data_IF_355816656172
#
_entry.id   IF_355816656172
#
_cell.length_a   1.000
_cell.length_b   1.000
_cell.length_c   1.000
_cell.angle_alpha   90.00
_cell.angle_beta   90.00
_cell.angle_gamma   90.00
#
_symmetry.space_group_name_H-M   'P 1'
#
loop_
_entity.id
_entity.type
_entity.pdbx_description
1 polymer ?
#
# COMPACT_ATOMS: atom_id res chain seq x y z
N UNK A 1 -18.83 8.49 -0.02
CA UNK A 1 -20.05 8.71 -0.94
C UNK A 1 -20.05 10.11 -1.47
N UNK A 2 -20.62 10.15 -2.42
CA UNK A 2 -20.38 11.49 -3.36
C UNK A 2 -21.83 11.72 -3.44
N UNK A 3 -22.39 12.87 -2.96
CA UNK A 3 -23.93 13.21 -2.38
C UNK A 3 -23.74 14.15 -3.38
N UNK A 4 -23.17 14.69 -4.16
CA UNK A 4 -24.25 15.52 -4.94
C UNK A 4 -24.83 14.92 -6.25
N UNK A 5 -23.97 13.59 -6.40
CA UNK A 5 -23.83 12.86 -7.95
C UNK A 5 -25.36 11.71 -8.07
N UNK A 6 -25.91 11.98 -7.25
CA UNK A 6 -27.14 10.88 -7.06
C UNK A 6 -28.20 11.82 -8.48
N UNK A 7 -27.89 13.10 -8.43
CA UNK A 7 -29.07 13.71 -9.51
C UNK A 7 -28.21 13.16 -11.05
N UNK A 8 -27.47 13.12 -11.15
CA UNK A 8 -26.60 13.00 -12.74
C UNK A 8 -27.11 11.86 -13.35
N UNK A 9 -28.00 11.44 -14.36
CA UNK A 9 -28.11 10.26 -14.92
C UNK A 9 -27.11 9.50 -15.64
N UNK A 10 -27.08 8.23 -15.31
CA UNK A 10 -25.90 7.44 -15.21
C UNK A 10 -25.06 7.35 -14.43
N UNK A 11 -24.56 7.75 -13.79
CA UNK A 11 -23.73 7.71 -12.72
C UNK A 11 -23.41 6.73 -11.60
N UNK A 12 -22.50 5.55 -12.26
CA UNK A 12 -22.29 4.30 -11.33
C UNK A 12 -20.86 4.86 -10.76
N UNK A 13 -21.14 4.72 -9.55
CA UNK A 13 -19.95 5.05 -8.24
C UNK A 13 -19.08 4.09 -8.41
N UNK A 14 -19.59 2.47 -8.89
CA UNK A 14 -18.38 1.51 -8.22
C UNK A 14 -17.46 1.83 -9.83
N UNK A 15 -18.12 2.50 -10.95
CA UNK A 15 -17.06 2.74 -12.26
C UNK A 15 -15.68 3.67 -12.04
N UNK A 16 -16.31 4.65 -10.78
CA UNK A 16 -15.33 6.05 -10.84
C UNK A 16 -14.22 5.97 -9.91
N UNK A 17 -14.69 4.97 -9.07
CA UNK A 17 -13.68 4.70 -7.66
C UNK A 17 -12.53 5.27 -7.83
N UNK A 18 -11.18 5.24 -6.74
CA UNK A 18 -9.80 5.10 -7.44
C UNK A 18 -9.06 3.56 -7.16
N UNK A 19 -8.76 3.53 -7.92
CA UNK A 19 -7.90 2.36 -8.69
C UNK A 19 -7.46 1.96 -6.96
N UNK A 20 -7.70 0.55 -7.21
CA UNK A 20 -6.72 -0.38 -5.59
C UNK A 20 -5.44 -0.19 -6.06
N UNK A 21 -3.75 0.07 -5.26
CA UNK A 21 -2.83 -0.41 -5.76
C UNK A 21 -2.51 -1.55 -4.32
N UNK A 22 -1.57 -2.54 -4.82
CA UNK A 22 -1.00 -3.38 -3.98
C UNK A 22 -0.48 -2.55 -2.72
N UNK A 23 -0.53 -3.16 -1.62
CA UNK A 23 -0.21 -2.09 -0.26
C UNK A 23 0.42 -3.56 0.51
N UNK A 24 1.54 -3.70 1.14
CA UNK A 24 2.41 -4.48 1.97
C UNK A 24 2.75 -3.66 2.91
N UNK A 25 2.47 -4.23 4.28
CA UNK A 25 3.38 -3.70 5.58
C UNK A 25 4.43 -4.54 5.53
N UNK A 26 6.17 -4.14 5.51
CA UNK A 26 7.12 -5.11 5.71
C UNK A 26 8.37 -3.85 6.80
N UNK A 27 8.87 -4.75 7.69
CA UNK A 27 9.85 -4.07 9.06
C UNK A 27 9.11 -2.52 9.31
N UNK A 28 7.94 -2.87 9.39
CA UNK A 28 7.26 -1.31 9.76
C UNK A 28 6.55 -0.24 8.49
N UNK A 29 7.39 -0.50 7.33
CA UNK A 29 6.90 0.45 6.30
C UNK A 29 5.86 -0.11 5.64
N UNK A 30 5.25 1.10 5.06
CA UNK A 30 4.22 0.71 3.83
C UNK A 30 4.96 0.71 2.53
N UNK A 31 5.29 -0.62 1.70
CA UNK A 31 4.90 -0.58 0.56
C UNK A 31 4.18 -0.71 -0.67
N UNK A 32 4.34 0.16 -1.56
CA UNK A 32 3.72 -0.37 -2.65
C UNK A 32 4.01 -0.77 -4.23
N UNK A 33 2.64 -1.41 -4.48
CA UNK A 33 3.05 -1.67 -5.99
C UNK A 33 1.96 -1.10 -7.34
N UNK A 34 2.38 -1.15 -8.22
CA UNK A 34 1.39 -0.47 -9.53
C UNK A 34 0.63 -1.93 -10.05
N UNK A 35 1.76 -3.05 -10.16
CA UNK A 35 2.09 -4.30 -10.65
C UNK A 35 0.52 -4.75 -9.83
N UNK A 36 -0.42 -5.38 -9.84
CA UNK A 36 -1.40 -5.96 -9.59
C UNK A 36 -1.09 -7.54 -9.91
N UNK A 37 0.18 -7.86 -10.63
CA UNK A 37 0.98 -9.33 -10.85
C UNK A 37 2.11 -9.61 -10.05
N UNK A 38 2.61 -8.51 -9.24
CA UNK A 38 3.86 -8.72 -8.60
C UNK A 38 4.00 -9.79 -7.58
N UNK A 39 5.07 -10.11 -8.09
CA UNK A 39 5.19 -11.39 -6.32
C UNK A 39 5.42 -10.89 -5.14
N UNK A 40 4.66 -11.62 -4.43
CA UNK A 40 5.11 -10.50 -2.67
C UNK A 40 6.15 -10.41 -2.22
N UNK A 41 6.15 -9.00 -1.77
CA UNK A 41 7.49 -7.95 -1.17
C UNK A 41 8.43 -9.16 -0.66
N UNK A 42 8.04 -9.53 0.88
CA UNK A 42 8.85 -10.16 1.48
C UNK A 42 9.81 -10.84 1.21
N UNK A 43 9.80 -12.23 0.25
CA UNK A 43 10.95 -12.73 0.05
C UNK A 43 11.52 -12.12 -0.82
N UNK A 44 11.50 -11.20 -1.56
CA UNK A 44 12.30 -10.58 -2.38
C UNK A 44 13.38 -9.53 -1.99
N UNK A 45 12.57 -8.71 -0.52
CA UNK A 45 13.53 -8.30 0.26
C UNK A 45 14.33 -8.85 1.32
N UNK A 46 14.81 -10.04 1.75
CA UNK A 46 14.88 -10.89 2.55
C UNK A 46 16.53 -10.93 2.66
N UNK A 47 17.55 -10.38 1.85
CA UNK A 47 19.00 -10.40 1.96
C UNK A 47 18.80 -9.04 3.01
N UNK A 48 17.70 -8.04 2.51
CA UNK A 48 17.77 -6.65 2.84
C UNK A 48 17.46 -6.51 4.18
N UNK A 49 16.61 -7.31 4.64
CA UNK A 49 16.34 -7.91 5.92
C UNK A 49 17.41 -8.49 6.81
N UNK A 50 17.86 -9.26 6.25
CA UNK A 50 19.12 -10.02 7.07
C UNK A 50 20.18 -8.66 7.05
N UNK A 51 20.50 -7.95 6.41
CA UNK A 51 21.54 -6.53 6.36
C UNK A 51 21.09 -5.19 7.68
N UNK A 52 19.70 -5.11 7.61
CA UNK A 52 18.91 -4.57 8.09
C UNK A 52 18.43 -4.82 9.93
N UNK A 53 18.87 -5.99 10.39
CA UNK A 53 17.76 -6.40 11.39
C UNK A 53 18.62 -5.69 12.59
N UNK A 54 19.86 -5.57 12.39
CA UNK A 54 20.36 -4.31 13.80
C UNK A 54 19.57 -3.30 13.88
N UNK A 55 18.94 -2.89 13.11
CA UNK A 55 18.62 -1.55 12.99
C UNK A 55 16.90 -1.34 13.74
N UNK A 56 16.56 -2.85 13.52
CA UNK A 56 14.87 -2.95 14.44
C UNK A 56 13.50 -2.11 13.48
N UNK A 57 14.07 -1.81 12.58
CA UNK A 57 13.24 -0.80 11.38
C UNK A 57 11.27 -0.66 11.94
N UNK A 58 11.08 -2.13 12.24
CA UNK A 58 9.80 -2.37 12.82
C UNK A 58 9.41 -1.54 14.03
N UNK A 59 10.71 -1.22 14.78
CA UNK A 59 9.96 -0.45 16.06
C UNK A 59 10.43 0.76 16.16
N UNK A 60 10.98 1.67 14.50
CA UNK A 60 11.31 2.70 14.49
C UNK A 60 10.55 3.75 14.95
N UNK A 61 10.99 4.98 16.01
CA UNK A 61 9.76 6.01 16.27
C UNK A 61 10.40 7.76 15.67
N UNK A 62 9.15 8.30 15.65
CA UNK A 62 9.95 9.68 15.23
C UNK A 62 10.15 10.20 16.78
N UNK A 63 11.24 10.84 16.25
CA UNK A 63 11.98 11.76 17.69
C UNK A 63 11.53 12.95 17.27
N UNK A 64 11.34 13.82 18.04
CA UNK A 64 10.56 15.19 18.16
C UNK A 64 11.54 16.17 18.40
#
# INVERSE_FOLDING_TARGET
MAPEMERTTAFELASIRLKPVRCEVWEGFVAINFDEGAPPLAPQLENLRTITAPWNMGDMVTVH
#
